data_IF_445428053354
#
_entry.id   IF_445428053354
#
_cell.length_a   1.000
_cell.length_b   1.000
_cell.length_c   1.000
_cell.angle_alpha   90.00
_cell.angle_beta   90.00
_cell.angle_gamma   90.00
#
_symmetry.space_group_name_H-M   'P 1'
#
loop_
_entity.id
_entity.type
_entity.pdbx_description
1 polymer ?
#
# COMPACT_ATOMS: atom_id res chain seq x y z
N UNK A 1 -6.11 -49.84 43.69
CA UNK A 1 -5.00 -50.67 43.47
C UNK A 1 -4.16 -50.60 42.44
N UNK A 2 -3.26 -50.18 42.97
CA UNK A 2 -1.46 -49.82 43.33
C UNK A 2 -1.62 -51.96 43.32
N UNK A 3 -0.29 -52.02 42.00
CA UNK A 3 0.87 -52.84 42.05
C UNK A 3 1.52 -52.42 41.16
N UNK A 4 2.87 -52.04 40.96
CA UNK A 4 4.17 -52.25 41.41
C UNK A 4 5.13 -52.91 40.94
N UNK A 5 5.90 -52.71 41.17
CA UNK A 5 7.92 -53.49 40.58
C UNK A 5 8.04 -53.88 39.70
N UNK A 6 9.34 -54.02 38.70
CA UNK A 6 10.40 -53.76 38.79
C UNK A 6 11.15 -54.07 37.64
N UNK A 7 12.55 -52.85 37.92
CA UNK A 7 13.83 -53.09 38.22
C UNK A 7 15.07 -54.36 37.66
N UNK A 8 15.26 -53.83 36.18
CA UNK A 8 16.98 -54.22 35.82
C UNK A 8 17.54 -53.07 35.03
N UNK A 9 18.91 -53.14 35.54
CA UNK A 9 19.90 -52.66 35.03
C UNK A 9 20.53 -53.58 34.12
N UNK A 10 20.91 -53.53 33.63
CA UNK A 10 22.76 -54.06 32.23
C UNK A 10 23.30 -53.18 31.51
N UNK A 11 24.16 -53.30 31.86
CA UNK A 11 24.97 -52.15 31.78
C UNK A 11 25.92 -53.02 30.03
N UNK A 12 26.74 -52.08 29.30
CA UNK A 12 28.11 -52.91 28.78
C UNK A 12 28.15 -53.05 26.60
N UNK A 13 28.82 -52.08 26.76
CA UNK A 13 30.03 -52.60 25.21
C UNK A 13 29.47 -52.55 24.12
N UNK A 14 30.19 -51.23 23.39
CA UNK A 14 31.07 -51.25 22.09
C UNK A 14 30.67 -52.20 21.25
N UNK A 15 30.40 -51.91 19.82
CA UNK A 15 31.65 -52.28 18.69
C UNK A 15 31.19 -51.55 17.66
N UNK A 16 31.81 -50.91 16.32
CA UNK A 16 31.88 -50.48 15.29
C UNK A 16 30.94 -51.36 13.89
N UNK A 17 30.18 -50.60 13.34
CA UNK A 17 29.80 -50.92 12.03
C UNK A 17 29.43 -50.24 11.09
N UNK A 18 30.54 -49.78 10.17
CA UNK A 18 30.18 -48.30 9.11
C UNK A 18 28.93 -49.25 7.82
N UNK A 19 27.77 -48.95 8.01
CA UNK A 19 26.86 -49.20 6.65
C UNK A 19 27.05 -47.90 6.17
N UNK A 20 27.90 -47.36 4.81
CA UNK A 20 27.33 -47.03 3.55
C UNK A 20 25.94 -47.79 2.96
N UNK A 21 24.67 -46.41 3.57
CA UNK A 21 23.74 -47.14 2.62
C UNK A 21 23.47 -45.31 2.15
N UNK A 22 23.38 -44.99 0.50
CA UNK A 22 22.91 -44.57 0.07
C UNK A 22 21.59 -44.72 -0.53
N UNK A 23 20.99 -43.69 -0.25
CA UNK A 23 19.75 -43.47 -1.22
C UNK A 23 18.67 -41.98 -0.27
N UNK A 24 18.28 -40.96 -0.92
CA UNK A 24 17.55 -40.25 -0.38
C UNK A 24 18.02 -38.23 -1.16
N UNK A 25 17.84 -38.30 -2.35
CA UNK A 25 18.00 -37.31 -2.36
C UNK A 25 16.38 -36.46 -2.32
N UNK A 26 16.67 -35.27 -1.36
CA UNK A 26 15.43 -34.07 -1.40
C UNK A 26 15.77 -33.41 -0.24
N UNK A 27 16.91 -32.70 -0.54
CA UNK A 27 17.34 -31.15 0.20
C UNK A 27 16.39 -30.08 -0.20
N UNK A 28 15.70 -29.44 0.25
CA UNK A 28 14.86 -28.42 -0.16
C UNK A 28 16.16 -27.30 -0.87
N UNK A 29 15.53 -27.19 -2.17
CA UNK A 29 16.01 -25.12 -2.88
C UNK A 29 14.72 -24.61 -2.71
N UNK A 30 15.56 -23.32 -1.98
CA UNK A 30 14.57 -22.09 -2.43
C UNK A 30 14.62 -21.41 -0.59
N UNK A 31 15.54 -21.66 0.06
CA UNK A 31 16.15 -20.56 1.01
C UNK A 31 15.56 -19.32 0.36
N UNK A 32 14.10 -18.36 1.60
CA UNK A 32 13.81 -17.46 0.96
C UNK A 32 15.34 -16.19 1.61
N UNK A 33 15.68 -15.88 1.00
CA UNK A 33 16.81 -14.77 0.61
C UNK A 33 15.78 -13.52 0.71
N UNK A 34 15.39 -13.27 2.26
CA UNK A 34 14.62 -12.08 2.94
C UNK A 34 15.91 -11.23 2.27
N UNK A 35 15.06 -10.15 1.59
CA UNK A 35 15.76 -8.59 0.80
C UNK A 35 15.56 -7.79 1.82
N UNK A 36 16.98 -8.04 3.05
CA UNK A 36 17.44 -7.15 3.47
C UNK A 36 17.58 -6.30 2.65
N UNK A 37 16.81 -5.41 2.37
CA UNK A 37 17.38 -3.89 1.27
C UNK A 37 18.28 -2.84 2.52
N UNK A 38 19.08 -2.85 1.86
CA UNK A 38 19.53 -1.53 2.63
C UNK A 38 19.21 -0.22 2.69
N UNK A 39 18.37 -0.06 3.75
CA UNK A 39 17.69 1.29 3.79
C UNK A 39 18.93 2.76 3.37
N UNK A 40 19.55 2.35 3.27
CA UNK A 40 20.82 3.58 3.36
C UNK A 40 21.20 4.25 1.23
N UNK A 41 20.58 2.88 0.75
CA UNK A 41 20.57 3.03 -0.63
C UNK A 41 19.40 3.67 -1.35
N UNK A 42 18.28 3.64 -1.01
CA UNK A 42 16.96 4.00 -1.06
C UNK A 42 16.78 5.22 -1.00
N UNK A 43 17.15 6.44 0.95
CA UNK A 43 17.57 7.55 0.78
C UNK A 43 18.63 8.33 -0.84
N UNK A 44 19.03 7.55 -0.67
CA UNK A 44 20.26 8.11 -1.66
C UNK A 44 19.95 8.09 -3.56
N UNK A 45 19.18 7.20 -3.43
CA UNK A 45 18.15 7.03 -4.94
C UNK A 45 17.32 8.11 -5.04
N UNK A 46 16.26 8.15 -4.40
CA UNK A 46 15.30 9.29 -4.18
C UNK A 46 15.82 10.45 -4.16
N UNK A 47 16.71 10.90 -3.55
CA UNK A 47 17.08 12.65 -3.59
C UNK A 47 17.57 12.31 -5.06
N UNK A 48 18.18 11.65 -5.87
CA UNK A 48 18.40 11.75 -6.75
C UNK A 48 17.95 12.05 -7.95
N UNK A 49 16.46 10.75 -7.97
CA UNK A 49 15.32 11.22 -8.75
C UNK A 49 14.19 12.77 -8.47
N UNK A 50 14.66 12.94 -7.26
CA UNK A 50 13.89 14.40 -7.16
C UNK A 50 13.47 15.37 -8.26
N UNK A 51 12.42 15.55 -8.51
CA UNK A 51 12.05 16.40 -9.68
C UNK A 51 13.03 17.88 -9.09
N UNK A 52 13.25 18.64 -10.05
CA UNK A 52 14.22 19.73 -10.11
C UNK A 52 12.99 21.32 -9.98
N UNK A 53 11.96 21.38 -10.58
CA UNK A 53 10.92 21.82 -10.56
C UNK A 53 9.68 21.59 -9.74
N UNK A 54 8.63 22.79 -9.23
CA UNK A 54 7.48 22.68 -9.10
C UNK A 54 6.82 22.19 -10.27
N UNK A 55 6.91 22.51 -11.71
CA UNK A 55 6.28 21.87 -13.11
C UNK A 55 6.71 20.70 -13.07
N UNK A 56 7.83 20.33 -12.74
CA UNK A 56 7.68 18.80 -13.51
C UNK A 56 7.35 18.22 -12.18
N UNK A 57 7.22 18.58 -10.69
CA UNK A 57 6.28 17.48 -9.98
C UNK A 57 5.22 17.50 -9.99
N UNK A 58 4.76 18.85 -10.28
CA UNK A 58 3.11 19.08 -10.75
C UNK A 58 2.86 18.12 -12.15
N UNK A 59 3.54 17.67 -13.12
CA UNK A 59 3.71 16.67 -14.57
C UNK A 59 4.02 15.42 -13.85
N UNK A 60 4.77 15.16 -12.67
CA UNK A 60 4.73 13.77 -12.67
C UNK A 60 3.66 13.33 -11.53
N UNK A 61 3.24 14.55 -10.95
CA UNK A 61 1.98 13.78 -9.77
C UNK A 61 0.41 13.85 -10.66
N UNK A 62 0.30 14.43 -11.90
CA UNK A 62 -0.44 14.60 -12.25
C UNK A 62 -0.72 12.99 -13.30
N UNK A 63 0.48 12.81 -13.90
CA UNK A 63 0.48 11.61 -14.15
C UNK A 63 0.39 10.31 -13.72
N UNK A 64 0.90 10.27 -12.38
CA UNK A 64 0.46 9.56 -11.29
C UNK A 64 -0.57 9.06 -10.21
N UNK A 65 -1.54 10.57 -10.86
CA UNK A 65 -2.67 10.63 -10.11
C UNK A 65 -3.57 9.76 -11.51
N UNK A 66 -3.90 10.11 -12.46
CA UNK A 66 -4.96 9.40 -13.44
C UNK A 66 -3.92 8.14 -13.66
N UNK A 67 -2.73 7.14 -13.45
CA UNK A 67 -2.36 5.91 -13.10
C UNK A 67 -3.15 5.47 -12.29
N UNK A 68 -2.94 5.75 -10.83
CA UNK A 68 -3.71 5.40 -9.74
C UNK A 68 -4.92 4.86 -9.66
N UNK A 69 -5.69 6.40 -10.32
CA UNK A 69 -7.21 6.86 -10.43
C UNK A 69 -7.46 5.66 -11.38
N UNK A 70 -7.32 5.62 -12.66
CA UNK A 70 -7.51 4.82 -13.92
C UNK A 70 -7.46 3.05 -13.06
N UNK A 71 -6.61 3.29 -13.04
CA UNK A 71 -6.26 1.42 -11.65
C UNK A 71 -6.86 0.71 -11.07
N UNK A 72 -7.38 2.10 -10.14
CA UNK A 72 -8.36 1.77 -9.14
C UNK A 72 -10.12 1.62 -9.74
N UNK A 73 -10.34 2.20 -10.53
CA UNK A 73 -11.74 2.29 -11.27
C UNK A 73 -11.64 0.81 -12.46
N UNK A 74 -10.54 0.81 -12.79
CA UNK A 74 -10.62 -1.07 -13.57
C UNK A 74 -10.60 -2.20 -12.59
N UNK A 75 -9.75 -1.93 -11.30
CA UNK A 75 -9.90 -2.96 -10.21
C UNK A 75 -11.13 -3.09 -9.72
N UNK A 76 -11.50 -2.35 -9.45
CA UNK A 76 -13.11 -1.96 -8.54
C UNK A 76 -14.18 -2.83 -9.65
N UNK A 77 -13.80 -2.77 -11.13
CA UNK A 77 -14.67 -3.12 -12.23
C UNK A 77 -14.99 -5.01 -12.33
N UNK A 78 -13.67 -5.10 -12.65
CA UNK A 78 -13.16 -6.64 -13.24
C UNK A 78 -12.74 -7.13 -12.43
N UNK A 79 -12.64 -7.00 -10.94
CA UNK A 79 -12.25 -8.04 -9.92
C UNK A 79 -12.73 -7.86 -8.48
N UNK A 80 -13.34 -6.40 -8.09
CA UNK A 80 -13.97 -6.60 -6.96
C UNK A 80 -15.10 -7.24 -6.98
N UNK A 81 -16.24 -8.11 -6.15
CA UNK A 81 -16.96 -8.97 -6.40
C UNK A 81 -17.71 -8.41 -4.31
N UNK A 82 -18.70 -7.80 -4.30
CA UNK A 82 -19.41 -6.96 -3.22
C UNK A 82 -19.65 -8.43 -2.40
N UNK A 83 -20.21 -9.38 -2.84
CA UNK A 83 -20.53 -11.08 -2.25
C UNK A 83 -19.05 -11.62 -1.56
N UNK A 84 -17.76 -11.38 -2.82
CA UNK A 84 -16.96 -12.30 -1.95
C UNK A 84 -15.84 -11.36 -0.67
N UNK A 85 -15.46 -12.36 -0.36
CA UNK A 85 -14.08 -11.68 1.02
C UNK A 85 -13.18 -11.33 0.46
N UNK A 86 -13.02 -10.48 -0.89
CA UNK A 86 -11.68 -10.12 -1.84
C UNK A 86 -11.04 -8.89 -0.46
N UNK A 87 -9.89 -8.83 -0.58
CA UNK A 87 -9.00 -7.32 -0.69
C UNK A 87 -9.75 -6.54 -0.99
N UNK A 88 -10.06 -5.37 -0.58
CA UNK A 88 -10.55 -4.15 -0.77
C UNK A 88 -9.65 -3.34 -2.34
N UNK A 89 -9.63 -3.10 -3.55
CA UNK A 89 -8.85 -2.97 -4.26
C UNK A 89 -7.88 -1.06 -4.07
N UNK A 90 -8.71 -1.04 -2.77
CA UNK A 90 -7.80 0.46 -2.65
C UNK A 90 -7.28 0.53 -1.28
N UNK A 91 -7.00 -0.51 -0.67
CA UNK A 91 -6.27 -1.44 0.20
C UNK A 91 -5.10 -1.95 -0.61
N UNK A 92 -5.12 -2.79 -1.55
CA UNK A 92 -4.19 -3.58 -2.16
C UNK A 92 -3.33 -2.45 -2.48
N UNK A 93 -3.57 -1.06 -3.03
CA UNK A 93 -2.47 -0.41 -3.74
C UNK A 93 -1.87 0.37 -2.53
N UNK A 94 -2.40 0.72 -1.11
CA UNK A 94 -1.30 1.06 0.17
C UNK A 94 0.13 0.76 0.09
N UNK A 95 0.20 -0.62 -0.65
CA UNK A 95 1.55 -1.63 -0.73
C UNK A 95 2.32 -0.70 -1.74
N UNK A 96 1.49 -0.66 -3.15
CA UNK A 96 1.85 0.43 -3.95
C UNK A 96 2.39 1.79 -3.58
N UNK A 97 1.76 2.41 -2.30
CA UNK A 97 2.13 4.01 -1.87
C UNK A 97 3.45 3.93 -1.17
N UNK A 98 3.51 2.48 -0.44
CA UNK A 98 4.56 2.30 0.66
C UNK A 98 5.92 2.08 -0.21
N UNK A 99 5.78 1.65 -1.69
CA UNK A 99 7.67 1.51 -2.40
C UNK A 99 7.23 3.08 -3.06
N UNK A 100 6.53 3.40 -3.45
CA UNK A 100 6.70 4.98 -4.07
C UNK A 100 7.16 5.64 -2.90
N UNK A 101 6.59 6.12 -1.55
CA UNK A 101 7.99 6.74 -0.59
C UNK A 101 8.89 5.86 -0.44
N UNK A 102 9.68 4.55 -0.55
CA UNK A 102 10.70 4.09 0.03
C UNK A 102 11.01 4.39 -1.43
N UNK A 103 11.31 4.31 -2.66
CA UNK A 103 12.31 4.55 -3.70
C UNK A 103 12.19 5.75 -4.21
N UNK A 104 11.17 6.81 -4.48
CA UNK A 104 10.98 8.04 -4.90
C UNK A 104 10.66 8.89 -3.60
N UNK A 105 11.02 8.99 -2.09
CA UNK A 105 10.43 10.31 -1.37
C UNK A 105 9.10 10.36 -1.64
N UNK A 106 7.88 9.45 -2.62
CA UNK A 106 6.96 9.93 -2.67
C UNK A 106 5.92 9.61 -2.19
N UNK A 107 5.16 10.59 -1.26
CA UNK A 107 4.55 10.31 -0.46
C UNK A 107 2.65 10.01 -1.14
N UNK A 108 2.08 8.75 -0.68
CA UNK A 108 0.64 8.97 -1.64
C UNK A 108 -0.57 8.32 -0.71
N UNK A 109 -1.70 9.20 -0.69
CA UNK A 109 -2.60 8.82 0.41
C UNK A 109 -4.08 9.30 -0.10
N UNK A 110 -5.12 8.08 0.05
CA UNK A 110 -6.61 8.61 0.53
C UNK A 110 -6.77 9.83 1.11
N UNK A 111 -7.67 10.24 0.84
CA UNK A 111 -8.47 11.49 0.83
C UNK A 111 -9.96 11.40 0.89
N UNK A 112 -10.32 11.26 2.22
CA UNK A 112 -12.66 11.66 1.50
C UNK A 112 -12.36 12.72 1.58
N UNK A 113 -13.10 13.19 0.60
CA UNK A 113 -14.17 14.84 0.32
C UNK A 113 -15.59 15.03 1.04
N UNK A 114 -16.51 14.12 -0.18
CA UNK A 114 -17.62 14.25 0.29
C UNK A 114 -18.84 13.38 0.54
N UNK A 115 -17.99 12.30 1.00
CA UNK A 115 -18.18 11.15 1.45
C UNK A 115 -17.70 10.62 2.86
N UNK A 116 -18.35 9.78 3.95
CA UNK A 116 -17.50 9.27 5.14
C UNK A 116 -16.44 8.76 4.45
N UNK A 117 -15.20 8.73 5.37
CA UNK A 117 -14.25 7.83 5.60
C UNK A 117 -14.03 6.42 5.40
N UNK A 118 -13.95 5.82 4.50
CA UNK A 118 -13.84 4.47 4.42
C UNK A 118 -12.78 3.89 5.80
N UNK A 119 -12.02 4.36 5.54
CA UNK A 119 -10.80 4.37 6.83
C UNK A 119 -10.72 5.54 7.44
N UNK A 120 -10.56 5.60 9.13
CA UNK A 120 -10.20 6.69 9.70
C UNK A 120 -8.74 7.57 9.64
N UNK A 121 -8.04 6.81 8.62
CA UNK A 121 -6.79 7.55 7.77
C UNK A 121 -6.95 8.25 6.65
N UNK A 122 -8.19 8.30 6.19
CA UNK A 122 -8.03 8.83 4.93
C UNK A 122 -8.85 10.07 5.77
N UNK A 123 -9.07 10.70 6.64
CA UNK A 123 -9.71 11.98 6.85
C UNK A 123 -8.60 13.07 6.76
N UNK A 124 -8.99 14.27 6.49
CA UNK A 124 -8.13 15.24 6.12
C UNK A 124 -7.28 15.69 7.34
N UNK A 125 -5.99 15.50 7.47
CA UNK A 125 -5.02 15.94 8.81
C UNK A 125 -4.34 17.44 8.93
N UNK A 126 -3.61 17.52 7.92
CA UNK A 126 -3.00 18.78 7.44
C UNK A 126 -4.13 20.22 6.93
N UNK A 127 -3.39 21.13 6.83
CA UNK A 127 -3.90 22.07 6.50
C UNK A 127 -4.01 22.45 5.19
N UNK A 128 -3.17 22.04 4.38
CA UNK A 128 -3.41 21.80 2.95
C UNK A 128 -4.48 20.52 2.53
N UNK A 129 -4.88 19.48 3.46
CA UNK A 129 -5.65 18.28 3.14
C UNK A 129 -7.49 19.15 3.31
N UNK A 130 -7.31 19.71 4.41
CA UNK A 130 -8.55 20.51 4.81
C UNK A 130 -8.79 21.55 3.28
N UNK A 131 -8.14 22.40 3.06
CA UNK A 131 -8.03 23.24 1.72
C UNK A 131 -8.27 22.71 0.54
N UNK A 132 -7.34 21.76 0.12
CA UNK A 132 -8.39 20.39 -0.67
C UNK A 132 -9.79 19.84 -0.72
N UNK A 133 -10.01 19.40 0.52
CA UNK A 133 -11.10 18.99 0.79
C UNK A 133 -12.40 19.74 0.06
N UNK A 134 -12.42 21.27 0.80
CA UNK A 134 -13.00 22.68 0.31
C UNK A 134 -13.06 22.94 -1.12
N UNK A 135 -11.74 22.40 -1.20
CA UNK A 135 -11.72 22.49 -3.03
C UNK A 135 -12.35 22.04 -3.89
N UNK A 136 -12.16 20.60 -3.57
CA UNK A 136 -12.91 19.33 -4.68
C UNK A 136 -14.15 19.73 -3.95
N UNK A 137 -14.66 19.73 -2.95
CA UNK A 137 -16.03 19.52 -2.31
C UNK A 137 -17.39 20.35 -3.23
N UNK A 138 -15.91 21.74 -3.63
CA UNK A 138 -16.86 23.05 -4.43
C UNK A 138 -16.69 22.62 -6.10
N UNK A 139 -16.00 21.23 -6.16
CA UNK A 139 -16.38 20.92 -7.64
C UNK A 139 -14.84 21.13 -8.73
N UNK A 140 -13.75 21.81 -7.99
CA UNK A 140 -12.44 21.67 -8.69
C UNK A 140 -11.74 20.11 -8.70
N UNK A 141 -11.31 19.91 -10.10
CA UNK A 141 -10.61 18.29 -10.40
C UNK A 141 -9.68 18.34 -9.46
N UNK A 142 -9.02 19.42 -9.38
CA UNK A 142 -7.58 19.31 -8.40
C UNK A 142 -7.11 20.63 -7.56
N UNK A 143 -6.24 20.51 -6.29
CA UNK A 143 -6.03 21.68 -5.50
C UNK A 143 -4.19 21.50 -5.54
N UNK A 144 -3.65 22.02 -5.29
CA UNK A 144 -1.92 21.95 -5.81
C UNK A 144 -1.79 23.21 -4.68
N UNK A 145 -0.26 22.92 -4.09
CA UNK A 145 0.51 23.83 -3.05
C UNK A 145 2.21 23.81 -3.67
N UNK A 146 2.67 24.13 -3.65
CA UNK A 146 4.26 24.53 -3.60
C UNK A 146 4.78 25.19 -2.83
N UNK A 147 5.75 24.68 -1.34
CA UNK A 147 6.98 25.74 -0.65
C UNK A 147 8.36 26.07 -1.22
N UNK A 148 8.93 25.14 -2.30
CA UNK A 148 9.99 25.40 -2.47
C UNK A 148 10.98 23.95 -2.27
N UNK A 149 10.51 23.52 -1.38
CA UNK A 149 10.96 22.00 -0.94
C UNK A 149 10.16 20.78 -1.29
N UNK A 150 8.90 21.17 -1.09
CA UNK A 150 7.57 20.23 -1.27
C UNK A 150 6.67 20.70 -2.49
N UNK A 151 6.44 19.74 -3.44
CA UNK A 151 5.14 20.24 -4.11
C UNK A 151 3.89 19.02 -3.69
N UNK A 152 2.65 19.51 -3.63
CA UNK A 152 1.38 19.26 -3.03
C UNK A 152 0.81 19.12 -4.20
N UNK A 153 -0.41 17.25 -4.52
CA UNK A 153 -1.46 17.79 -5.15
C UNK A 153 -2.37 16.75 -4.64
N UNK A 154 -3.52 17.44 -4.46
CA UNK A 154 -5.11 16.53 -4.41
C UNK A 154 -5.43 16.50 -5.72
N UNK A 155 -6.17 15.40 -6.05
CA UNK A 155 -6.89 15.09 -7.02
C UNK A 155 -8.10 14.59 -6.82
N UNK A 156 -9.58 14.75 -7.65
CA UNK A 156 -10.55 13.85 -7.49
C UNK A 156 -10.06 12.20 -8.09
N UNK A 157 -10.67 11.65 -6.88
CA UNK A 157 -11.03 10.25 -7.47
C UNK A 157 -12.98 9.97 -7.29
N UNK A 158 -13.32 9.91 -8.92
CA UNK A 158 -14.75 10.07 -9.27
C UNK A 158 -15.12 8.63 -8.27
N UNK A 159 -16.03 8.79 -7.66
CA UNK A 159 -16.64 7.93 -7.45
C UNK A 159 -18.52 7.59 -7.78
N UNK A 160 -18.00 6.87 -9.07
CA UNK A 160 -19.33 6.80 -10.00
C UNK A 160 -20.02 5.21 -9.31
N UNK A 161 -21.66 5.65 -9.54
CA UNK A 161 -22.71 4.72 -8.69
C UNK A 161 -21.95 3.77 -8.45
N UNK A 162 -21.92 2.97 -8.78
CA UNK A 162 -21.09 1.28 -8.45
C UNK A 162 -20.10 1.87 -7.19
N UNK A 163 -19.68 2.55 -7.32
CA UNK A 163 -18.78 2.85 -6.20
C UNK A 163 -19.66 3.19 -4.70
N UNK A 164 -20.47 3.67 -5.18
CA UNK A 164 -21.63 4.30 -4.01
C UNK A 164 -22.59 3.67 -3.03
N UNK A 165 -22.03 1.91 -3.84
CA UNK A 165 -22.97 0.91 -2.86
C UNK A 165 -22.05 1.27 -1.54
N UNK A 166 -20.87 0.90 -1.47
CA UNK A 166 -19.89 0.75 -0.27
C UNK A 166 -19.79 2.25 0.08
N UNK A 167 -19.36 3.22 -0.37
CA UNK A 167 -19.08 4.35 -0.07
C UNK A 167 -20.13 5.55 0.68
N UNK A 168 -21.45 5.22 -0.10
CA UNK A 168 -22.30 6.06 0.84
C UNK A 168 -23.76 4.72 0.40
N UNK A 169 -23.82 3.51 1.51
CA UNK A 169 -24.72 2.93 1.47
C UNK A 169 -26.04 2.84 1.76
N UNK A 170 -26.28 4.03 2.52
CA UNK A 170 -27.81 4.16 2.31
C UNK A 170 -28.46 5.83 1.45
N UNK A 171 -27.80 5.73 -0.06
CA UNK A 171 -27.98 6.86 -0.99
C UNK A 171 -29.28 6.81 -1.19
N UNK A 172 -29.75 7.80 -1.46
CA UNK A 172 -30.97 8.36 -1.65
C UNK A 172 -30.59 8.71 -4.02
N UNK A 173 -29.21 9.14 -4.04
CA UNK A 173 -29.45 9.36 -5.53
C UNK A 173 -28.01 8.87 -6.18
N UNK A 174 -27.95 8.87 -7.36
CA UNK A 174 -26.83 7.93 -8.05
C UNK A 174 -26.15 9.26 -8.62
N UNK A 175 -25.85 9.80 -7.79
CA UNK A 175 -24.98 11.53 -8.58
C UNK A 175 -23.96 10.93 -7.96
N UNK A 176 -22.47 11.39 -8.75
CA UNK A 176 -21.09 10.88 -8.63
C UNK A 176 -20.94 11.76 -7.43
N UNK A 177 -20.06 11.33 -6.05
CA UNK A 177 -19.26 11.81 -5.36
C UNK A 177 -17.57 11.47 -5.57
N UNK A 178 -16.71 12.39 -4.57
CA UNK A 178 -15.34 12.90 -4.73
C UNK A 178 -14.91 12.18 -3.38
N UNK A 179 -13.88 11.17 -3.99
CA UNK A 179 -12.95 10.79 -3.01
C UNK A 179 -12.11 11.55 -3.13
N UNK A 180 -10.65 11.48 -2.85
CA UNK A 180 -8.85 12.00 -2.88
C UNK A 180 -8.11 11.38 -3.48
N UNK A 181 -6.96 11.54 -4.26
CA UNK A 181 -5.77 10.92 -3.89
C UNK A 181 -4.70 12.63 -3.74
N UNK A 182 -4.00 12.51 -2.38
CA UNK A 182 -3.00 13.56 -1.53
C UNK A 182 -1.77 12.54 -2.48
N UNK A 183 -0.87 13.12 -3.41
CA UNK A 183 0.74 13.05 -3.53
C UNK A 183 1.50 14.48 -3.41
N UNK A 184 2.62 13.66 -2.23
CA UNK A 184 3.73 14.97 -1.81
C UNK A 184 4.76 14.49 -2.47
N UNK A 185 5.32 15.38 -3.62
CA UNK A 185 6.85 15.24 -4.23
C UNK A 185 7.43 15.89 -3.44
N UNK A 186 8.97 15.74 -2.91
CA UNK A 186 9.96 16.68 -2.74
C UNK A 186 10.86 16.99 -4.14
N UNK A 187 11.17 18.58 -3.57
CA UNK A 187 11.87 19.11 -4.68
C UNK A 187 13.43 18.67 -4.20
N UNK A 188 14.11 18.87 -5.88
CA UNK A 188 15.60 18.85 -5.33
C UNK A 188 16.24 20.00 -4.99
N UNK A 189 17.42 20.32 -4.27
CA UNK A 189 17.52 21.54 -3.71
C UNK A 189 18.32 22.24 -4.33
#
# INVERSE_FOLDING_TARGET
>A
MRRSTTCTLLAMILSWGAVLITCGTMGFPHGCRAYAGDDGDAVSEAAHNAPATATEARGRAQLLHETIHGALQVMHRDFFREDEKLTIPSHSLEDVFRELTRSYGVEVRWLAVNTEAMNVDHKPRTEFERDAVRALTSGKGEFEASNGEVYRHAGVIRLSSQCLKCHVPNRTSTKDRAAGLVITIPLAK
#
